data_IF_321473206282
#
_entry.id   IF_321473206282
#
_cell.length_a   1.000
_cell.length_b   1.000
_cell.length_c   1.000
_cell.angle_alpha   90.00
_cell.angle_beta   90.00
_cell.angle_gamma   90.00
#
_symmetry.space_group_name_H-M   'P 1'
#
loop_
_entity.id
_entity.type
_entity.pdbx_description
1 polymer ?
#
# COMPACT_ATOMS: atom_id res chain seq x y z
N UNK A 1 -3.90 -9.71 -6.09
CA UNK A 1 -4.23 -9.34 -6.86
C UNK A 1 -5.11 -8.46 -6.50
N UNK A 2 -6.18 -7.66 -5.43
CA UNK A 2 -6.69 -6.40 -4.91
C UNK A 2 -5.83 -5.68 -4.32
N UNK A 3 -4.61 -6.48 -3.42
CA UNK A 3 -3.75 -5.80 -3.31
C UNK A 3 -3.20 -4.49 -4.73
N UNK A 4 -2.98 -5.40 -5.32
CA UNK A 4 -2.41 -3.78 -6.49
C UNK A 4 -3.03 -2.97 -7.25
N UNK A 5 -4.35 -3.11 -6.97
CA UNK A 5 -5.64 -2.40 -7.36
C UNK A 5 -5.60 -1.69 -6.27
N UNK A 6 -5.32 -1.57 -4.80
CA UNK A 6 -5.59 -0.64 -3.89
C UNK A 6 -4.12 0.19 -3.61
N UNK A 7 -2.95 -0.17 -4.39
CA UNK A 7 -1.68 -0.14 -4.56
C UNK A 7 -1.66 1.29 -5.82
N UNK A 8 -2.32 1.10 -7.19
CA UNK A 8 -2.76 1.69 -8.20
C UNK A 8 -3.53 2.91 -7.88
N UNK A 9 -4.24 2.79 -6.95
CA UNK A 9 -5.07 3.80 -6.57
C UNK A 9 -4.51 4.69 -5.59
N UNK A 10 -3.67 4.37 -5.00
CA UNK A 10 -3.12 4.60 -3.57
C UNK A 10 -1.98 6.09 -4.46
N UNK A 11 -1.27 4.82 -5.65
CA UNK A 11 -0.29 5.55 -6.00
C UNK A 11 -0.62 6.81 -7.16
N UNK A 12 -2.13 7.14 -7.94
CA UNK A 12 -2.69 7.73 -9.08
C UNK A 12 -2.80 8.32 -7.88
N UNK A 13 -3.38 9.39 -6.81
CA UNK A 13 -4.17 10.08 -5.37
C UNK A 13 -2.34 10.36 -4.66
N UNK A 14 -1.78 9.96 -4.73
CA UNK A 14 -0.88 10.52 -3.94
C UNK A 14 -0.95 10.19 -2.32
N UNK A 15 -1.50 8.84 -2.30
CA UNK A 15 -2.20 8.60 -0.73
C UNK A 15 -1.41 7.63 -0.40
N UNK A 16 -0.60 7.21 1.02
CA UNK A 16 -0.30 6.34 1.94
C UNK A 16 -1.16 4.70 1.97
N UNK A 17 -0.84 3.66 1.90
CA UNK A 17 -1.85 2.55 2.37
C UNK A 17 -1.37 2.37 3.79
N UNK A 18 -2.31 2.03 4.41
CA UNK A 18 -2.54 1.89 5.95
C UNK A 18 -2.48 0.23 5.69
N UNK A 19 -1.92 -0.59 6.38
CA UNK A 19 -2.13 -1.71 6.26
C UNK A 19 -0.90 -2.84 7.65
N UNK A 20 -1.71 -3.69 7.55
CA UNK A 20 -1.26 -4.50 8.66
C UNK A 20 0.19 -5.74 7.84
N UNK A 21 -0.28 -5.85 6.28
CA UNK A 21 0.38 -6.45 5.59
C UNK A 21 1.75 -6.03 4.19
N UNK A 22 2.36 -5.71 4.70
CA UNK A 22 3.11 -4.60 4.29
C UNK A 22 4.22 -5.70 3.09
N UNK A 23 4.40 -6.67 3.31
CA UNK A 23 4.83 -7.59 2.51
C UNK A 23 4.17 -7.60 0.69
N UNK A 24 2.70 -7.85 0.98
CA UNK A 24 2.17 -7.85 -0.35
C UNK A 24 2.18 -6.50 -1.03
N UNK A 25 1.95 -5.24 -0.13
CA UNK A 25 1.85 -4.03 -1.19
C UNK A 25 3.37 -3.33 -1.05
N UNK A 26 4.74 -3.75 -0.61
CA UNK A 26 5.91 -3.06 -0.59
C UNK A 26 6.44 -3.39 -1.89
N UNK A 27 6.37 -4.33 -2.83
CA UNK A 27 6.72 -4.61 -4.17
C UNK A 27 6.65 -3.39 -5.07
N UNK A 28 5.00 -3.05 -5.05
CA UNK A 28 4.44 -1.46 -5.47
C UNK A 28 5.03 -0.30 -5.42
N UNK A 29 6.15 -0.02 -4.28
CA UNK A 29 6.92 1.19 -4.07
C UNK A 29 5.93 2.44 -3.84
N UNK A 30 4.62 2.18 -2.72
CA UNK A 30 4.13 3.18 -2.31
C UNK A 30 4.44 3.60 -1.22
N UNK A 31 3.68 4.62 -0.35
CA UNK A 31 3.97 4.95 0.92
C UNK A 31 3.45 4.08 1.39
N UNK A 32 3.83 3.12 2.76
CA UNK A 32 3.44 2.67 3.55
C UNK A 32 3.16 2.41 4.94
N UNK A 33 2.31 3.02 5.73
CA UNK A 33 2.18 2.86 7.19
C UNK A 33 1.49 1.63 7.98
N UNK A 34 2.31 0.88 8.84
CA UNK A 34 1.60 -0.23 9.78
C UNK A 34 1.43 0.46 11.00
N UNK A 35 0.10 0.08 11.34
CA UNK A 35 -0.42 1.04 12.61
C UNK A 35 0.35 -0.35 14.06
N UNK A 36 0.78 -1.43 13.94
CA UNK A 36 0.64 -2.11 14.42
C UNK A 36 2.39 -2.72 14.93
N UNK A 37 3.47 -1.36 14.84
CA UNK A 37 5.19 -1.56 14.40
C UNK A 37 4.81 0.01 15.12
#
# INVERSE_FOLDING_TARGET
VIDALIAATAKVHGCAVVTRNEADIEPTGIELVNPWT
#
